data_IF_091633562079
#
_entry.id   IF_091633562079
#
_cell.length_a   1.000
_cell.length_b   1.000
_cell.length_c   1.000
_cell.angle_alpha   90.00
_cell.angle_beta   90.00
_cell.angle_gamma   90.00
#
_symmetry.space_group_name_H-M   'P 1'
#
loop_
_entity.id
_entity.type
_entity.pdbx_description
1 polymer ?
#
# COMPACT_ATOMS: atom_id res chain seq x y z
N UNK A 1 34.17 13.09 -0.25
CA UNK A 1 33.03 13.06 -0.52
C UNK A 1 32.19 12.03 -1.73
N UNK A 2 31.52 11.45 -1.72
CA UNK A 2 31.06 10.79 -2.91
C UNK A 2 29.73 11.31 -3.32
N UNK A 3 30.26 12.00 -4.36
CA UNK A 3 29.34 13.19 -5.06
C UNK A 3 28.33 12.07 -5.87
N UNK A 4 28.79 11.28 -6.51
CA UNK A 4 27.96 10.72 -7.90
C UNK A 4 27.03 9.44 -7.03
N UNK A 5 27.63 9.10 -5.76
CA UNK A 5 26.70 8.44 -4.84
C UNK A 5 25.37 9.04 -4.60
N UNK A 6 25.59 10.37 -4.20
CA UNK A 6 24.51 11.30 -3.47
C UNK A 6 23.59 11.31 -4.67
N UNK A 7 24.26 12.06 -5.87
CA UNK A 7 23.13 11.79 -7.25
C UNK A 7 22.89 10.96 -7.54
N UNK A 8 23.17 9.87 -7.65
CA UNK A 8 22.47 8.67 -8.80
C UNK A 8 22.33 7.42 -7.53
N UNK A 9 22.09 7.26 -6.52
CA UNK A 9 21.64 6.84 -5.45
C UNK A 9 20.86 5.62 -5.66
N UNK A 10 19.62 6.36 -6.37
CA UNK A 10 17.88 6.24 -6.55
C UNK A 10 17.81 6.06 -8.24
N UNK A 11 18.65 6.43 -9.07
CA UNK A 11 18.68 6.21 -10.30
C UNK A 11 19.15 4.96 -10.69
N UNK A 12 18.26 4.61 -12.27
CA UNK A 12 19.33 3.12 -13.24
C UNK A 12 19.66 3.99 -14.52
N UNK A 13 20.56 3.90 -14.92
CA UNK A 13 20.98 4.07 -16.37
C UNK A 13 20.31 3.84 -17.39
N UNK A 14 19.44 4.32 -18.38
CA UNK A 14 18.85 4.14 -19.58
C UNK A 14 19.90 4.17 -20.72
N UNK A 15 20.35 2.65 -20.96
CA UNK A 15 21.68 2.73 -22.07
C UNK A 15 21.39 3.21 -23.15
N UNK A 16 20.04 3.26 -24.19
CA UNK A 16 19.85 3.80 -24.98
C UNK A 16 20.01 5.36 -25.48
N UNK A 17 19.47 6.00 -24.49
CA UNK A 17 19.26 7.78 -23.64
C UNK A 17 21.43 8.25 -23.87
N UNK A 18 21.40 7.02 -22.55
CA UNK A 18 23.39 7.03 -22.96
C UNK A 18 24.05 7.34 -23.76
N UNK A 19 23.88 6.61 -25.16
CA UNK A 19 24.64 6.52 -26.15
C UNK A 19 23.70 8.09 -26.92
N UNK A 20 22.06 8.11 -26.91
CA UNK A 20 21.96 9.31 -27.92
C UNK A 20 22.49 10.34 -27.29
N UNK A 21 22.76 10.67 -25.57
CA UNK A 21 23.39 11.59 -24.79
C UNK A 21 25.14 11.79 -25.52
N UNK A 22 25.64 10.93 -25.62
CA UNK A 22 27.09 10.95 -26.32
C UNK A 22 28.34 10.22 -25.55
N UNK A 23 27.37 9.38 -24.89
CA UNK A 23 28.64 8.45 -24.53
C UNK A 23 29.07 6.84 -25.05
N UNK A 24 29.89 7.12 -25.52
CA UNK A 24 30.76 5.65 -26.09
C UNK A 24 30.70 4.55 -25.37
N UNK A 25 30.54 3.13 -26.06
CA UNK A 25 30.62 2.26 -25.32
C UNK A 25 31.86 1.21 -25.49
N UNK A 26 32.45 1.30 -24.46
CA UNK A 26 33.92 0.51 -24.41
C UNK A 26 33.41 -1.16 -23.85
N UNK A 27 33.66 -1.77 -24.23
CA UNK A 27 33.00 -3.29 -23.77
C UNK A 27 31.85 -2.95 -22.78
N UNK A 28 31.88 -3.38 -21.20
CA UNK A 28 30.87 -3.10 -20.36
C UNK A 28 30.77 -1.23 -19.72
N UNK A 29 31.30 -0.68 -20.63
CA UNK A 29 31.67 0.72 -19.77
C UNK A 29 31.14 1.51 -20.66
N UNK A 30 30.54 2.89 -20.60
CA UNK A 30 29.89 3.98 -20.92
C UNK A 30 30.76 4.72 -20.64
N UNK A 31 31.47 5.54 -21.55
CA UNK A 31 32.11 6.73 -21.58
C UNK A 31 31.57 8.28 -21.93
N UNK A 32 31.85 9.39 -21.36
CA UNK A 32 31.68 10.64 -21.99
C UNK A 32 32.70 11.14 -21.69
N UNK A 33 33.34 12.24 -22.93
CA UNK A 33 34.57 13.04 -22.40
C UNK A 33 33.78 14.23 -22.80
N UNK A 34 34.02 15.14 -22.37
CA UNK A 34 33.68 16.65 -22.61
C UNK A 34 34.25 17.98 -22.30
N UNK A 35 34.63 18.75 -22.63
CA UNK A 35 35.19 20.08 -22.09
C UNK A 35 34.16 20.47 -20.69
N UNK A 36 35.19 20.53 -19.82
CA UNK A 36 34.15 21.37 -18.55
C UNK A 36 33.82 22.75 -18.28
N UNK A 37 35.44 23.69 -18.50
CA UNK A 37 35.50 24.70 -18.58
C UNK A 37 36.95 24.76 -18.61
N UNK A 38 37.43 26.03 -19.75
CA UNK A 38 38.94 26.67 -19.87
C UNK A 38 39.62 25.02 -20.08
N UNK A 39 40.55 24.44 -19.87
CA UNK A 39 41.41 23.71 -19.70
C UNK A 39 40.89 22.59 -18.86
N UNK A 40 39.63 22.66 -18.38
CA UNK A 40 39.07 21.69 -17.78
C UNK A 40 38.90 20.37 -18.53
N UNK A 41 38.93 19.32 -18.43
CA UNK A 41 38.02 18.15 -18.86
C UNK A 41 37.42 16.77 -18.27
N UNK A 42 35.79 17.28 -18.04
CA UNK A 42 35.63 15.78 -17.15
C UNK A 42 35.23 14.12 -18.01
N UNK A 43 35.05 13.54 -17.39
CA UNK A 43 35.44 12.31 -17.61
C UNK A 43 34.08 11.60 -17.01
N UNK A 44 33.30 10.96 -17.48
CA UNK A 44 32.17 10.29 -16.87
C UNK A 44 32.33 8.77 -17.16
N UNK A 45 31.81 8.00 -16.55
CA UNK A 45 31.79 6.47 -16.93
C UNK A 45 31.53 5.48 -15.75
N UNK A 46 30.05 4.71 -16.97
CA UNK A 46 29.23 4.18 -16.19
C UNK A 46 29.13 2.52 -16.37
N UNK A 47 29.29 1.78 -15.52
CA UNK A 47 29.41 0.54 -15.52
C UNK A 47 28.41 -0.06 -14.70
N UNK A 48 27.53 -0.39 -15.14
CA UNK A 48 26.28 -1.03 -14.28
C UNK A 48 25.42 -0.03 -13.54
N UNK A 49 25.46 -0.06 -12.46
CA UNK A 49 24.86 1.07 -11.40
C UNK A 49 26.09 1.99 -11.19
N UNK A 50 27.08 2.05 -11.06
CA UNK A 50 28.18 2.66 -10.92
C UNK A 50 28.34 3.78 -11.38
N UNK A 51 28.40 4.64 -11.44
CA UNK A 51 28.89 5.91 -12.29
C UNK A 51 30.49 6.68 -11.74
N UNK A 52 31.01 7.08 -12.18
CA UNK A 52 32.39 7.23 -11.81
C UNK A 52 32.75 8.85 -12.47
N UNK A 53 32.64 9.71 -11.73
CA UNK A 53 33.40 11.55 -13.00
C UNK A 53 35.08 11.55 -12.07
N UNK A 54 35.73 12.10 -13.10
CA UNK A 54 36.79 12.47 -13.26
C UNK A 54 36.72 14.06 -13.91
N UNK A 55 37.89 14.81 -13.23
CA UNK A 55 37.92 16.00 -13.36
C UNK A 55 39.33 16.04 -14.12
N UNK A 56 40.02 16.21 -15.57
CA UNK A 56 41.50 16.65 -15.21
C UNK A 56 41.74 17.77 -15.72
N UNK A 57 42.90 17.89 -15.74
CA UNK A 57 43.49 19.44 -16.09
C UNK A 57 44.12 19.14 -17.22
N UNK A 58 44.16 19.66 -18.17
CA UNK A 58 44.98 19.46 -19.81
C UNK A 58 45.99 20.28 -19.67
N UNK A 59 46.67 20.92 -19.23
CA UNK A 59 47.85 21.47 -19.23
C UNK A 59 48.47 20.53 -18.46
N UNK A 60 48.58 19.95 -17.90
CA UNK A 60 49.28 19.09 -17.06
C UNK A 60 48.97 17.44 -16.97
N UNK A 61 48.13 17.16 -17.98
CA UNK A 61 47.80 16.13 -18.10
C UNK A 61 47.30 14.96 -17.03
N UNK A 62 46.88 15.64 -15.85
CA UNK A 62 46.32 15.22 -14.56
C UNK A 62 45.30 15.23 -14.08
N UNK A 63 44.65 14.44 -13.05
CA UNK A 63 43.58 14.45 -12.76
C UNK A 63 43.33 15.71 -11.47
N UNK A 64 42.35 16.34 -11.54
CA UNK A 64 42.09 17.39 -10.58
C UNK A 64 41.49 16.67 -9.58
N UNK A 65 42.07 16.50 -8.58
CA UNK A 65 41.14 16.19 -6.90
C UNK A 65 40.28 16.87 -6.04
N UNK A 66 41.21 18.26 -6.42
CA UNK A 66 40.54 19.34 -5.13
C UNK A 66 39.15 19.54 -5.11
N UNK A 67 38.18 19.58 -6.16
CA UNK A 67 36.70 19.40 -6.18
C UNK A 67 36.16 18.53 -5.48
N UNK A 68 37.01 17.57 -4.72
CA UNK A 68 36.04 16.22 -4.27
C UNK A 68 36.40 16.72 -2.43
N UNK A 69 37.52 17.59 -2.02
CA UNK A 69 37.82 18.33 -0.65
C UNK A 69 36.74 19.17 -0.59
N UNK A 70 35.92 18.86 0.68
CA UNK A 70 34.88 19.97 1.31
C UNK A 70 35.65 20.95 2.15
N UNK A 71 36.39 20.76 2.46
CA UNK A 71 37.07 21.93 3.25
C UNK A 71 37.78 23.15 2.65
N UNK A 72 38.31 22.60 1.24
CA UNK A 72 38.71 23.80 -0.15
C UNK A 72 37.34 24.26 -0.52
N UNK A 73 37.53 25.71 0.21
CA UNK A 73 36.70 26.66 -0.66
C UNK A 73 37.07 27.90 -1.27
N UNK A 74 38.46 27.80 -1.68
CA UNK A 74 38.90 28.47 -2.74
C UNK A 74 37.54 28.98 -3.93
N UNK A 75 37.45 30.02 -4.50
CA UNK A 75 36.49 30.51 -5.34
C UNK A 75 36.55 29.56 -6.82
N UNK A 76 37.73 29.45 -7.45
CA UNK A 76 38.06 28.08 -8.69
C UNK A 76 37.69 26.65 -8.48
N UNK A 77 38.30 26.72 -7.04
CA UNK A 77 37.77 24.73 -6.65
C UNK A 77 36.11 24.74 -6.87
N UNK A 78 35.37 26.01 -6.00
CA UNK A 78 33.91 25.81 -5.91
C UNK A 78 33.25 25.91 -7.08
N UNK A 79 33.80 26.69 -7.64
CA UNK A 79 33.49 27.02 -9.52
C UNK A 79 33.47 25.31 -9.97
N UNK A 80 34.52 24.55 -10.09
CA UNK A 80 35.00 23.53 -10.46
C UNK A 80 33.75 22.28 -10.62
N UNK A 81 33.68 22.54 -9.07
CA UNK A 81 32.38 21.25 -8.11
C UNK A 81 31.36 21.50 -8.85
N UNK A 82 30.99 22.84 -8.79
CA UNK A 82 29.45 23.59 -8.73
C UNK A 82 29.23 23.23 -10.95
N UNK A 83 30.38 23.35 -11.56
CA UNK A 83 30.09 22.86 -12.84
C UNK A 83 30.28 20.91 -13.20
N UNK A 84 31.01 20.17 -12.42
CA UNK A 84 31.06 18.93 -11.95
C UNK A 84 29.59 18.24 -11.62
N UNK A 85 29.08 18.40 -10.49
CA UNK A 85 27.71 18.55 -10.29
C UNK A 85 26.47 18.85 -11.36
N UNK A 86 26.89 19.74 -11.65
CA UNK A 86 25.52 20.03 -12.83
C UNK A 86 25.37 19.34 -13.98
N UNK A 87 27.08 18.61 -14.27
CA UNK A 87 26.86 18.03 -15.55
C UNK A 87 26.19 16.48 -14.90
N UNK A 88 26.66 16.63 -13.85
CA UNK A 88 25.94 15.00 -13.87
C UNK A 88 24.58 14.83 -13.31
N UNK A 89 24.25 16.12 -12.52
CA UNK A 89 22.65 16.27 -12.69
C UNK A 89 22.05 16.06 -14.00
N UNK A 90 22.72 17.29 -14.87
CA UNK A 90 22.26 17.25 -16.58
C UNK A 90 21.94 15.30 -17.02
N UNK A 91 23.12 14.65 -16.61
CA UNK A 91 23.74 13.08 -16.97
C UNK A 91 22.18 12.50 -16.26
N UNK A 92 21.80 12.77 -15.32
CA UNK A 92 20.63 11.76 -14.60
C UNK A 92 19.30 12.13 -14.90
N UNK A 93 19.46 13.47 -15.39
CA UNK A 93 17.72 13.86 -15.77
C UNK A 93 17.78 13.47 -17.50
N UNK A 94 18.45 13.61 -17.98
CA UNK A 94 18.16 12.76 -19.18
C UNK A 94 18.33 11.41 -19.66
N UNK A 95 19.39 10.78 -18.71
CA UNK A 95 19.85 9.57 -19.39
C UNK A 95 19.94 8.22 -17.91
N UNK A 96 18.64 8.71 -16.91
CA UNK A 96 18.60 7.91 -16.25
C UNK A 96 16.49 7.64 -15.44
N UNK A 97 16.63 6.82 -15.45
CA UNK A 97 15.04 6.38 -14.73
C UNK A 97 15.09 6.47 -13.36
N UNK A 98 14.73 7.37 -12.49
CA UNK A 98 14.25 7.08 -10.92
C UNK A 98 13.62 6.07 -10.59
N UNK A 99 14.31 5.42 -9.53
CA UNK A 99 13.74 4.18 -8.74
C UNK A 99 12.69 4.81 -6.78
N UNK A 100 12.20 4.71 -6.87
CA UNK A 100 11.57 4.62 -5.57
C UNK A 100 12.79 4.84 -4.16
N UNK A 101 13.26 3.40 -4.16
CA UNK A 101 14.18 3.33 -3.33
C UNK A 101 15.65 2.85 -3.88
N UNK A 102 16.59 2.63 -2.85
CA UNK A 102 18.11 2.04 -2.91
C UNK A 102 18.32 1.14 -3.37
N UNK A 103 17.68 0.20 -2.72
CA UNK A 103 17.87 -1.22 -2.81
C UNK A 103 16.82 -2.26 -3.75
N UNK A 104 17.74 -3.01 -4.10
CA UNK A 104 16.52 -3.47 -5.21
C UNK A 104 15.35 -4.78 -4.72
N UNK A 105 15.37 -5.06 -3.81
CA UNK A 105 14.28 -5.93 -2.81
C UNK A 105 13.45 -5.10 -2.86
N UNK A 106 13.77 -4.15 -2.15
CA UNK A 106 12.44 -2.78 -1.89
C UNK A 106 11.84 -2.30 -3.04
N UNK A 107 12.58 -1.68 -4.24
CA UNK A 107 12.02 -1.93 -5.60
C UNK A 107 11.12 -2.89 -5.97
N UNK A 108 11.59 -3.87 -6.14
CA UNK A 108 10.59 -5.37 -6.50
C UNK A 108 9.78 -5.43 -5.18
N UNK A 109 9.45 -5.58 -4.25
CA UNK A 109 8.56 -5.19 -3.44
C UNK A 109 7.20 -4.52 -3.86
N UNK A 110 7.98 -3.10 -4.07
CA UNK A 110 7.01 -1.89 -4.26
C UNK A 110 6.49 -2.36 -5.42
N UNK A 111 6.65 -2.50 -6.80
CA UNK A 111 6.27 -3.53 -7.67
C UNK A 111 5.20 -4.37 -7.51
N UNK A 112 5.58 -5.22 -6.60
CA UNK A 112 4.69 -6.36 -6.53
C UNK A 112 3.20 -5.34 -5.67
N UNK A 113 3.52 -4.84 -4.82
CA UNK A 113 2.63 -4.10 -4.04
C UNK A 113 1.60 -3.27 -5.30
N UNK A 114 2.05 -2.68 -6.28
CA UNK A 114 1.85 -2.12 -7.04
C UNK A 114 0.86 -2.73 -8.25
N UNK A 115 1.42 -3.87 -8.61
CA UNK A 115 0.85 -5.15 -9.66
C UNK A 115 -0.49 -5.42 -8.40
N UNK A 116 -0.51 -5.75 -7.45
CA UNK A 116 -1.50 -6.60 -6.67
C UNK A 116 -2.47 -5.63 -5.86
N UNK A 117 -2.07 -4.56 -5.33
CA UNK A 117 -2.91 -3.83 -4.64
C UNK A 117 -3.43 -2.30 -5.68
N UNK A 118 -2.42 -2.04 -6.56
CA UNK A 118 -2.74 -0.57 -7.45
C UNK A 118 -2.17 0.86 -6.69
N UNK A 119 -1.24 0.67 -5.09
CA UNK A 119 -0.59 1.23 -4.52
C UNK A 119 0.99 1.52 -4.88
N UNK A 120 1.29 3.04 -4.79
CA UNK A 120 2.22 3.45 -4.70
C UNK A 120 3.00 3.97 -3.90
N UNK A 121 4.37 3.71 -3.42
CA UNK A 121 5.13 4.60 -2.19
C UNK A 121 5.11 6.17 -2.03
N UNK A 122 4.09 6.87 -0.92
CA UNK A 122 3.79 8.00 -0.88
C UNK A 122 5.04 8.11 0.06
N UNK A 123 6.02 9.39 -0.52
CA UNK A 123 7.05 10.06 0.67
C UNK A 123 6.16 11.70 1.59
N UNK A 124 5.81 10.51 2.42
CA UNK A 124 5.39 12.28 3.29
C UNK A 124 6.41 13.06 4.21
N UNK A 125 7.62 12.81 4.26
CA UNK A 125 8.17 13.48 4.37
C UNK A 125 9.45 13.92 4.12
N UNK A 126 9.82 15.43 4.27
CA UNK A 126 10.75 16.09 3.07
C UNK A 126 12.08 15.64 3.73
N UNK A 127 12.25 15.58 4.89
CA UNK A 127 13.76 15.06 5.28
C UNK A 127 14.03 13.69 6.43
N UNK A 128 12.97 12.81 5.75
CA UNK A 128 13.11 11.41 5.95
C UNK A 128 12.95 10.33 4.72
N UNK A 129 13.90 9.68 4.66
CA UNK A 129 13.94 9.08 3.60
C UNK A 129 13.23 7.50 3.76
N UNK A 130 11.88 7.77 4.09
CA UNK A 130 10.77 6.92 4.25
C UNK A 130 9.71 6.76 3.40
N UNK A 131 8.89 5.97 2.67
CA UNK A 131 7.67 6.19 2.05
C UNK A 131 6.57 4.88 2.59
N UNK A 132 5.16 5.30 2.88
CA UNK A 132 4.27 4.76 3.05
C UNK A 132 3.32 3.91 1.96
N UNK A 133 2.75 2.67 2.44
CA UNK A 133 1.84 2.15 1.44
C UNK A 133 0.65 2.49 2.53
N UNK A 134 -0.40 2.56 1.51
CA UNK A 134 -2.17 3.36 2.60
C UNK A 134 -3.28 2.62 1.51
N UNK A 135 -3.95 2.39 2.27
CA UNK A 135 -5.18 2.02 1.44
C UNK A 135 -6.48 2.81 2.76
N UNK A 136 -7.65 3.41 1.84
CA UNK A 136 -8.31 4.33 3.31
C UNK A 136 -7.55 4.72 4.54
N UNK A 137 -7.00 5.83 4.03
CA UNK A 137 -6.24 6.37 5.17
C UNK A 137 -5.75 5.86 6.01
N UNK A 138 -5.24 4.11 5.89
CA UNK A 138 -4.60 3.28 6.79
C UNK A 138 -3.37 2.63 6.34
N UNK A 139 -1.71 2.87 6.61
CA UNK A 139 -0.80 2.20 6.31
C UNK A 139 -0.92 1.05 6.41
N UNK A 140 -0.14 0.02 5.52
CA UNK A 140 -0.45 -1.39 5.66
C UNK A 140 1.29 -1.89 5.63
N UNK A 141 2.16 -0.80 5.05
CA UNK A 141 3.69 -1.11 4.88
C UNK A 141 4.43 0.69 4.79
N UNK A 142 5.59 0.57 5.12
CA UNK A 142 6.28 1.64 5.50
C UNK A 142 7.93 1.33 5.31
N UNK A 143 8.58 1.62 3.92
CA UNK A 143 9.77 1.52 3.95
C UNK A 143 10.31 2.50 4.16
N UNK A 144 11.53 2.16 4.83
CA UNK A 144 12.43 3.79 4.96
C UNK A 144 14.07 3.07 5.16
N UNK A 145 14.88 3.74 5.25
CA UNK A 145 16.34 3.75 4.83
C UNK A 145 16.77 4.19 6.40
N UNK A 146 17.64 3.38 6.49
CA UNK A 146 18.15 3.68 8.27
C UNK A 146 19.22 2.82 8.54
N UNK A 147 20.46 2.82 9.17
CA UNK A 147 21.47 2.62 9.44
C UNK A 147 21.32 1.02 10.07
N UNK A 148 21.90 0.13 9.38
CA UNK A 148 21.94 -1.13 9.71
C UNK A 148 22.37 -1.70 10.82
N UNK A 149 22.99 -0.79 11.30
CA UNK A 149 23.99 -1.09 13.65
C UNK A 149 22.50 -0.83 14.03
N UNK A 150 21.32 -0.82 13.89
CA UNK A 150 20.03 -1.05 14.35
C UNK A 150 19.35 -2.49 14.71
N UNK A 151 20.00 -3.24 13.42
CA UNK A 151 19.43 -4.48 13.36
C UNK A 151 20.28 -5.97 13.72
N UNK A 152 21.97 -5.42 13.51
CA UNK A 152 22.88 -6.07 13.39
C UNK A 152 24.14 -5.59 13.99
N UNK A 153 25.01 -5.80 13.99
CA UNK A 153 26.59 -5.78 13.61
C UNK A 153 27.25 -5.16 13.22
N UNK A 154 26.76 -4.98 11.92
CA UNK A 154 26.51 -4.56 10.60
C UNK A 154 26.69 -2.93 10.60
N UNK A 155 27.61 -2.17 9.90
CA UNK A 155 27.29 -0.86 9.35
C UNK A 155 27.11 -0.79 8.26
N UNK A 156 26.46 0.44 7.67
CA UNK A 156 26.21 0.68 6.82
C UNK A 156 24.58 0.90 6.15
N UNK A 157 24.12 1.21 5.25
CA UNK A 157 22.93 1.74 5.03
C UNK A 157 21.90 0.44 4.57
N UNK A 158 20.76 0.11 4.68
CA UNK A 158 19.92 -0.75 4.50
C UNK A 158 18.10 -0.36 4.36
N UNK A 159 17.31 -0.86 3.97
CA UNK A 159 16.00 -0.68 3.80
C UNK A 159 14.70 -1.67 4.59
N UNK A 160 14.47 -1.07 5.59
CA UNK A 160 13.59 -2.01 5.93
C UNK A 160 12.10 -1.69 5.79
N UNK A 161 11.41 -2.46 5.63
CA UNK A 161 9.96 -2.25 6.01
C UNK A 161 9.22 -2.97 7.03
N UNK A 162 8.42 -1.83 7.61
CA UNK A 162 7.49 -2.14 8.45
C UNK A 162 5.98 -2.49 8.15
N UNK A 163 5.72 -3.64 8.78
CA UNK A 163 4.08 -4.12 8.14
C UNK A 163 3.72 -4.62 9.66
N UNK A 164 2.29 -4.39 9.71
CA UNK A 164 1.37 -4.38 10.80
C UNK A 164 0.59 -6.05 10.93
N UNK A 165 0.58 -6.48 11.53
CA UNK A 165 0.58 -8.78 11.95
C UNK A 165 -0.39 -8.46 13.24
N UNK A 166 -1.04 -10.13 13.34
CA UNK A 166 -1.69 -10.16 14.85
C UNK A 166 -0.21 -10.78 15.74
N UNK A 167 -0.71 -9.97 17.06
CA UNK A 167 0.58 -9.82 18.06
C UNK A 167 0.92 -11.65 18.46
N UNK A 168 0.00 -12.58 18.19
CA UNK A 168 0.41 -13.68 18.20
C UNK A 168 1.58 -14.46 17.26
N UNK A 169 1.51 -13.55 15.97
CA UNK A 169 2.12 -14.08 14.73
C UNK A 169 3.22 -13.18 14.90
N UNK A 170 3.15 -12.11 15.55
CA UNK A 170 4.84 -11.33 15.52
C UNK A 170 5.67 -12.26 16.64
N UNK A 171 4.68 -12.71 17.75
CA UNK A 171 5.99 -13.47 18.77
C UNK A 171 6.37 -14.93 18.39
N UNK A 172 5.78 -15.33 17.30
CA UNK A 172 6.13 -16.35 15.93
C UNK A 172 7.07 -16.20 15.65
N UNK A 173 7.42 -15.22 14.92
CA UNK A 173 8.17 -14.77 13.52
C UNK A 173 9.45 -14.01 14.19
N UNK A 174 9.67 -13.40 15.39
CA UNK A 174 10.35 -12.52 15.39
C UNK A 174 11.83 -12.95 16.18
N UNK A 175 12.20 -14.27 15.61
CA UNK A 175 13.13 -15.25 16.23
C UNK A 175 13.44 -15.54 14.91
N UNK A 176 13.46 -14.82 13.62
CA UNK A 176 13.62 -15.44 12.89
C UNK A 176 14.56 -14.57 11.80
N UNK A 177 15.69 -14.90 11.50
CA UNK A 177 16.73 -14.21 10.72
C UNK A 177 15.95 -13.06 9.67
N UNK A 178 16.30 -12.05 9.14
CA UNK A 178 15.69 -10.88 8.73
C UNK A 178 14.16 -10.24 8.99
N UNK A 179 14.00 -10.77 10.80
CA UNK A 179 12.74 -9.88 11.28
C UNK A 179 13.15 -9.63 12.81
N UNK A 180 12.56 -8.36 12.74
CA UNK A 180 12.96 -7.45 14.09
C UNK A 180 11.38 -7.15 14.51
N UNK A 181 11.61 -6.31 15.81
CA UNK A 181 10.75 -5.29 16.75
C UNK A 181 10.69 -4.65 15.93
N UNK A 182 9.60 -4.07 15.77
CA UNK A 182 8.85 -3.08 15.19
C UNK A 182 10.03 -1.62 15.73
N UNK A 183 10.89 -1.20 14.10
CA UNK A 183 11.41 -0.15 14.59
C UNK A 183 10.54 1.39 13.89
N UNK A 184 10.21 2.04 14.86
CA UNK A 184 9.37 3.19 15.00
C UNK A 184 7.70 2.98 14.85
N UNK A 185 7.66 1.60 15.10
CA UNK A 185 6.22 1.85 15.18
C UNK A 185 5.60 0.94 16.52
N UNK A 186 4.30 0.40 17.40
CA UNK A 186 3.96 -0.06 18.03
C UNK A 186 4.14 -1.68 17.97
N UNK A 187 5.51 -1.69 18.12
CA UNK A 187 6.01 -3.02 19.00
C UNK A 187 4.61 -4.34 19.01
N UNK A 188 3.77 -4.17 19.18
CA UNK A 188 2.27 -4.81 19.99
C UNK A 188 1.64 -5.47 18.44
N UNK A 189 1.62 -4.37 17.11
CA UNK A 189 0.85 -4.53 16.20
C UNK A 189 2.00 -4.65 15.40
N UNK A 190 3.14 -4.24 14.65
CA UNK A 190 4.29 -4.28 13.92
C UNK A 190 5.39 -4.95 14.09
N UNK A 191 6.15 -5.47 12.58
CA UNK A 191 6.97 -5.79 12.66
C UNK A 191 7.93 -5.61 11.95
N UNK A 192 9.68 -5.22 11.76
CA UNK A 192 10.43 -4.49 11.03
C UNK A 192 10.97 -5.85 10.11
N UNK A 193 11.13 -6.01 9.06
CA UNK A 193 11.65 -7.15 8.12
C UNK A 193 12.68 -6.08 7.20
N UNK A 194 14.26 -6.67 7.61
CA UNK A 194 15.00 -5.97 6.73
C UNK A 194 14.80 -6.39 4.92
N UNK A 195 15.16 -5.52 3.85
CA UNK A 195 15.24 -6.01 2.62
C UNK A 195 16.14 -5.88 2.27
N UNK A 196 17.07 -6.82 2.43
CA UNK A 196 18.48 -7.40 2.19
C UNK A 196 18.41 -8.88 1.45
N UNK A 197 17.68 -9.13 0.91
CA UNK A 197 17.72 -10.88 0.16
C UNK A 197 17.57 -11.71 1.41
N UNK A 198 17.87 -11.63 3.04
CA UNK A 198 17.76 -12.96 3.80
C UNK A 198 15.96 -12.82 3.33
N UNK A 199 15.04 -12.87 3.26
CA UNK A 199 14.15 -12.70 3.28
C UNK A 199 13.06 -13.01 1.78
N UNK A 200 12.63 -14.05 1.26
CA UNK A 200 12.45 -14.31 -0.27
C UNK A 200 11.04 -13.20 0.07
N UNK A 201 10.96 -12.72 -1.45
CA UNK A 201 9.90 -11.53 -2.00
C UNK A 201 8.48 -12.32 -1.62
N UNK A 202 8.64 -13.45 -1.96
CA UNK A 202 7.27 -14.14 -1.90
C UNK A 202 6.09 -13.91 -0.03
N UNK A 203 7.96 -14.71 0.62
CA UNK A 203 7.10 -14.42 1.90
C UNK A 203 7.02 -13.50 2.50
N UNK A 204 7.39 -12.60 1.99
CA UNK A 204 6.99 -10.19 2.39
C UNK A 204 6.02 -10.16 1.86
N UNK A 205 5.32 -10.85 0.69
CA UNK A 205 4.25 -10.66 0.03
C UNK A 205 3.52 -10.96 1.03
N UNK A 206 3.30 -12.37 1.32
CA UNK A 206 2.40 -13.19 2.44
C UNK A 206 2.35 -11.98 4.00
N UNK A 207 3.19 -11.43 4.15
CA UNK A 207 2.83 -10.64 4.91
C UNK A 207 2.51 -9.09 4.95
N UNK A 208 2.98 -8.67 3.81
CA UNK A 208 2.08 -7.72 3.50
C UNK A 208 0.61 -7.76 3.19
N UNK A 209 0.43 -8.78 2.67
CA UNK A 209 -1.04 -9.47 2.45
C UNK A 209 -2.18 -9.46 3.66
N UNK A 210 -1.42 -9.85 5.04
CA UNK A 210 -1.80 -9.65 6.11
C UNK A 210 -2.04 -8.24 6.64
N UNK A 211 -1.38 -7.51 6.46
CA UNK A 211 -0.95 -6.11 6.94
C UNK A 211 -1.81 -5.24 6.04
N UNK A 212 -2.26 -5.37 4.73
CA UNK A 212 -2.99 -4.51 3.96
C UNK A 212 -4.55 -5.18 4.35
N UNK A 213 -4.83 -6.54 4.38
CA UNK A 213 -6.24 -7.17 5.05
C UNK A 213 -6.74 -6.13 6.20
N UNK A 214 -6.32 -5.61 7.13
CA UNK A 214 -6.34 -4.63 8.28
C UNK A 214 -6.68 -3.43 7.79
N UNK A 215 -6.62 -2.80 6.25
CA UNK A 215 -6.98 -1.42 5.82
C UNK A 215 -8.21 -1.49 4.69
N UNK A 216 -8.48 -2.99 4.71
CA UNK A 216 -9.67 -3.14 3.69
C UNK A 216 -11.02 -2.80 5.06
N UNK A 217 -11.62 -1.66 4.65
CA UNK A 217 -13.15 -1.56 5.11
C UNK A 217 -13.60 -2.82 4.70
N UNK A 218 -13.60 -3.76 5.97
CA UNK A 218 -14.90 -5.19 6.43
C UNK A 218 -16.17 -3.58 6.63
N UNK A 219 -16.88 -3.14 5.81
CA UNK A 219 -18.11 -2.62 5.92
C UNK A 219 -18.67 -4.20 6.70
N UNK A 220 -18.55 -4.00 8.22
CA UNK A 220 -19.53 -4.63 9.22
C UNK A 220 -21.20 -4.19 8.70
N UNK A 221 -20.97 -5.30 8.12
CA UNK A 221 -22.88 -5.50 7.44
C UNK A 221 -23.82 -5.55 8.78
N UNK A 222 -24.54 -4.96 9.00
CA UNK A 222 -25.36 -4.76 9.85
C UNK A 222 -26.81 -5.55 9.43
N UNK A 223 -27.50 -6.38 10.59
CA UNK A 223 -28.29 -7.43 10.40
C UNK A 223 -29.04 -6.82 10.99
N UNK A 224 -30.59 -6.64 10.47
CA UNK A 224 -31.91 -6.02 10.39
C UNK A 224 -33.12 -6.98 10.67
N UNK A 225 -33.68 -7.04 11.13
CA UNK A 225 -35.08 -7.27 11.27
C UNK A 225 -36.45 -5.90 11.09
N UNK A 226 -37.05 -6.16 9.46
CA UNK A 226 -37.77 -4.90 9.05
C UNK A 226 -38.90 -5.43 8.81
N UNK A 227 -40.00 -4.45 9.96
CA UNK A 227 -41.37 -4.86 9.59
C UNK A 227 -42.35 -4.70 8.22
N UNK A 228 -42.94 -5.62 7.28
CA UNK A 228 -43.73 -4.96 6.45
C UNK A 228 -45.15 -5.73 6.57
N UNK A 229 -45.70 -4.20 6.33
CA UNK A 229 -47.33 -4.33 6.52
C UNK A 229 -48.24 -5.05 5.42
N UNK A 230 -48.97 -6.15 5.53
CA UNK A 230 -49.69 -6.46 4.20
C UNK A 230 -50.77 -5.32 3.78
N UNK A 231 -51.41 -5.03 5.16
CA UNK A 231 -51.95 -3.82 4.79
C UNK A 231 -51.90 -2.47 3.67
N UNK A 232 -51.13 -1.82 3.63
CA UNK A 232 -50.00 -1.14 2.65
C UNK A 232 -50.06 -1.91 1.04
N UNK A 233 -49.82 -2.87 0.69
CA UNK A 233 -49.38 -3.03 -0.48
C UNK A 233 -49.40 -4.29 -0.34
N UNK A 234 -49.50 -5.28 -1.47
CA UNK A 234 -49.64 -7.04 -1.75
C UNK A 234 -47.76 -6.55 -1.57
N UNK A 235 -47.79 -7.71 0.03
CA UNK A 235 -46.33 -8.06 -0.04
C UNK A 235 -45.74 -9.07 -1.36
N UNK A 236 -46.61 -10.51 -1.12
CA UNK A 236 -46.09 -11.15 -2.01
C UNK A 236 -46.11 -10.95 -3.33
N UNK A 237 -46.81 -10.46 -4.39
CA UNK A 237 -47.05 -10.43 -5.34
C UNK A 237 -45.84 -9.11 -5.71
N UNK A 238 -45.40 -8.19 -4.79
CA UNK A 238 -44.36 -7.48 -4.97
C UNK A 238 -42.78 -8.24 -4.76
N UNK A 239 -42.78 -8.95 -3.94
CA UNK A 239 -41.34 -9.70 -3.73
C UNK A 239 -41.29 -10.82 -4.57
N UNK A 240 -42.35 -11.73 -5.18
CA UNK A 240 -42.22 -12.45 -6.07
C UNK A 240 -41.60 -12.24 -7.85
N UNK A 241 -42.59 -10.68 -8.16
CA UNK A 241 -42.37 -9.96 -9.33
C UNK A 241 -40.83 -9.62 -9.39
N UNK A 242 -40.17 -9.66 -9.06
CA UNK A 242 -38.58 -8.96 -8.99
C UNK A 242 -37.52 -10.20 -8.05
N UNK A 243 -36.41 -9.48 -8.21
CA UNK A 243 -35.46 -9.53 -6.63
C UNK A 243 -34.50 -8.37 -6.13
N UNK A 244 -34.56 -7.30 -7.24
CA UNK A 244 -34.25 -5.92 -6.82
C UNK A 244 -35.61 -4.90 -6.80
N UNK A 245 -35.42 -4.32 -5.49
CA UNK A 245 -36.70 -3.52 -4.87
C UNK A 245 -35.67 -2.05 -4.85
N UNK A 246 -36.73 -0.46 -5.58
CA UNK A 246 -36.67 0.79 -4.85
C UNK A 246 -37.04 0.99 -3.76
N UNK A 247 -36.10 1.51 -2.79
CA UNK A 247 -37.11 2.05 -1.66
C UNK A 247 -36.73 3.62 -1.22
N UNK A 248 -37.92 4.30 -0.56
CA UNK A 248 -37.47 5.75 -0.11
C UNK A 248 -36.28 5.44 0.72
N UNK A 249 -34.72 6.41 0.45
CA UNK A 249 -33.73 6.61 1.14
C UNK A 249 -34.02 5.78 2.53
N UNK A 250 -33.04 4.90 3.17
CA UNK A 250 -33.63 4.36 4.92
C UNK A 250 -31.93 5.07 5.57
N UNK A 251 -31.55 6.24 5.77
CA UNK A 251 -30.39 6.58 6.65
C UNK A 251 -29.71 5.49 7.84
N UNK A 252 -30.81 4.62 7.70
CA UNK A 252 -29.88 3.54 9.14
C UNK A 252 -29.02 2.24 8.30
N UNK A 253 -29.52 2.25 7.20
CA UNK A 253 -28.86 1.18 6.05
C UNK A 253 -27.88 1.62 5.45
N UNK A 254 -26.80 0.62 5.15
CA UNK A 254 -25.37 0.65 4.14
C UNK A 254 -25.13 -0.26 3.49
N UNK A 255 -25.02 -0.41 2.24
CA UNK A 255 -24.32 -0.92 1.39
C UNK A 255 -23.90 -2.74 2.08
N UNK A 256 -24.48 -3.85 1.63
CA UNK A 256 -23.52 -4.89 2.44
C UNK A 256 -24.78 -5.68 3.64
N UNK A 257 -25.45 -5.00 3.86
CA UNK A 257 -26.57 -4.97 5.07
C UNK A 257 -27.28 -6.15 4.76
N UNK A 258 -27.65 -7.11 5.83
CA UNK A 258 -28.25 -7.61 5.61
C UNK A 258 -29.79 -7.26 6.29
N UNK A 259 -31.52 -7.94 5.54
CA UNK A 259 -32.22 -7.56 5.75
C UNK A 259 -33.43 -8.50 5.84
N UNK A 260 -33.91 -9.22 7.14
CA UNK A 260 -34.72 -9.91 7.31
C UNK A 260 -36.14 -9.69 7.12
N UNK A 261 -36.99 -9.76 6.72
CA UNK A 261 -38.19 -9.03 6.36
C UNK A 261 -39.29 -9.71 7.19
N UNK A 262 -40.02 -9.15 8.20
CA UNK A 262 -40.90 -9.83 8.87
C UNK A 262 -42.52 -8.77 8.19
N UNK A 263 -43.09 -10.25 7.91
CA UNK A 263 -44.19 -9.89 7.15
C UNK A 263 -45.35 -9.89 8.42
N UNK A 264 -45.69 -8.76 8.58
CA UNK A 264 -47.10 -8.58 10.02
C UNK A 264 -48.11 -9.68 10.23
N UNK A 265 -49.41 -9.48 11.00
CA UNK A 265 -50.30 -9.69 11.01
C UNK A 265 -51.09 -9.86 9.97
N UNK A 266 -51.70 -10.92 8.79
CA UNK A 266 -51.74 -11.98 9.34
C UNK A 266 -50.65 -13.19 9.67
N UNK A 267 -49.87 -12.96 8.88
CA UNK A 267 -48.32 -13.78 8.64
C UNK A 267 -47.68 -13.97 10.24
N UNK A 268 -47.65 -13.05 10.49
CA UNK A 268 -46.50 -13.11 11.59
C UNK A 268 -45.67 -13.49 11.38
N UNK A 269 -44.66 -13.82 10.52
CA UNK A 269 -43.40 -14.45 10.53
C UNK A 269 -42.31 -13.54 9.55
N UNK A 270 -40.88 -14.05 9.61
CA UNK A 270 -39.85 -13.71 8.65
C UNK A 270 -40.46 -14.56 7.62
N UNK A 271 -40.21 -13.36 6.31
CA UNK A 271 -40.66 -14.33 4.93
C UNK A 271 -39.41 -14.26 4.25
N UNK A 272 -38.75 -13.28 4.30
CA UNK A 272 -37.82 -12.71 3.26
C UNK A 272 -36.77 -12.68 3.33
N UNK A 273 -34.95 -12.60 3.33
CA UNK A 273 -33.67 -12.13 3.76
C UNK A 273 -33.31 -11.89 1.91
N UNK A 274 -32.82 -10.69 2.45
CA UNK A 274 -32.19 -9.26 1.82
C UNK A 274 -31.47 -8.89 1.88
N UNK A 275 -30.58 -8.26 1.18
CA UNK A 275 -28.68 -7.45 0.95
C UNK A 275 -29.26 -5.97 0.63
N UNK A 276 -28.47 -5.20 1.17
CA UNK A 276 -28.52 -3.84 1.11
C UNK A 276 -27.74 -3.48 -0.47
N UNK A 277 -27.90 -3.50 -1.40
CA UNK A 277 -26.76 -3.76 -2.48
C UNK A 277 -25.96 -1.73 -3.04
N UNK A 278 -26.97 -0.50 -2.81
CA UNK A 278 -26.67 0.18 -2.65
C UNK A 278 -27.78 1.31 -1.84
N UNK A 279 -26.95 2.35 -1.43
CA UNK A 279 -27.92 3.35 -0.86
C UNK A 279 -27.07 5.09 -1.30
N UNK A 280 -28.66 5.02 -1.98
CA UNK A 280 -28.27 6.94 -2.97
C UNK A 280 -28.63 7.40 -2.30
N UNK A 281 -28.65 9.00 -2.65
CA UNK A 281 -29.27 10.06 -2.31
C UNK A 281 -30.66 10.27 -1.59
N UNK A 282 -31.57 9.55 -3.13
CA UNK A 282 -33.06 9.25 -2.78
C UNK A 282 -33.57 7.67 -2.24
N UNK A 283 -32.55 6.45 -2.84
CA UNK A 283 -33.23 5.50 -2.37
C UNK A 283 -32.47 4.21 -2.16
N UNK A 284 -32.93 3.23 -1.29
CA UNK A 284 -31.85 2.38 -0.74
C UNK A 284 -32.54 0.69 -1.71
N UNK A 285 -31.17 0.40 -2.43
CA UNK A 285 -31.74 -0.72 -3.18
C UNK A 285 -31.58 -1.92 -2.71
N UNK A 286 -32.51 -2.77 -2.85
CA UNK A 286 -32.61 -4.07 -2.08
C UNK A 286 -32.42 -5.02 -2.55
N UNK A 287 -31.76 -6.34 -2.61
CA UNK A 287 -32.09 -7.27 -3.28
C UNK A 287 -32.56 -8.54 -2.19
N UNK A 288 -33.38 -9.26 -2.61
CA UNK A 288 -33.95 -11.07 -2.31
C UNK A 288 -32.65 -11.41 -2.38
N UNK A 289 -32.22 -12.16 -1.71
CA UNK A 289 -31.33 -13.16 -1.45
C UNK A 289 -32.15 -14.72 -1.74
N UNK A 290 -33.41 -15.00 -0.46
CA UNK A 290 -34.33 -16.01 -0.54
C UNK A 290 -35.86 -15.85 0.19
N UNK A 291 -36.70 -16.47 -0.03
CA UNK A 291 -37.80 -16.61 0.77
C UNK A 291 -37.98 -17.64 1.45
N UNK A 292 -38.34 -17.73 2.48
CA UNK A 292 -38.66 -18.68 3.34
C UNK A 292 -40.03 -18.99 3.32
N UNK A 293 -40.02 -20.73 4.02
CA UNK A 293 -41.64 -21.60 3.96
C UNK A 293 -42.26 -20.51 5.01
N UNK A 294 -43.32 -20.24 4.67
CA UNK A 294 -44.87 -19.38 5.83
C UNK A 294 -44.61 -20.47 7.38
N UNK A 295 -44.74 -18.97 8.00
CA UNK A 295 -44.69 -20.07 9.11
C UNK A 295 -43.56 -20.52 9.99
N UNK A 296 -42.29 -21.10 9.38
CA UNK A 296 -40.81 -21.57 9.81
C UNK A 296 -40.25 -20.41 10.51
N UNK A 297 -40.46 -18.83 10.68
CA UNK A 297 -39.70 -18.40 11.30
C UNK A 297 -40.98 -17.40 11.96
N UNK A 298 -41.94 -18.19 13.10
CA UNK A 298 -43.16 -17.20 12.99
C UNK A 298 -42.86 -16.63 14.92
N UNK A 299 -43.82 -15.42 15.28
CA UNK A 299 -43.45 -14.70 16.31
C UNK A 299 -42.70 -15.81 17.63
N UNK A 300 -43.29 -16.98 18.20
CA UNK A 300 -42.99 -18.14 18.92
C UNK A 300 -41.77 -18.11 18.75
N UNK A 301 -40.78 -18.66 17.76
CA UNK A 301 -39.67 -18.65 16.85
C UNK A 301 -38.88 -17.16 17.39
N UNK A 302 -39.65 -16.49 17.16
CA UNK A 302 -38.76 -14.99 17.03
C UNK A 302 -38.83 -14.86 18.66
N UNK A 303 -39.26 -14.94 19.69
CA UNK A 303 -39.45 -14.51 21.03
C UNK A 303 -38.74 -15.59 21.74
N UNK A 304 -38.79 -16.58 21.30
CA UNK A 304 -37.64 -17.90 21.59
C UNK A 304 -36.29 -17.71 21.86
N UNK A 305 -35.71 -16.81 21.06
CA UNK A 305 -34.44 -16.26 20.58
C UNK A 305 -34.00 -14.71 20.74
N UNK A 306 -34.85 -14.43 21.41
CA UNK A 306 -35.08 -13.14 21.96
C UNK A 306 -35.51 -11.68 20.85
N UNK A 307 -36.02 -11.93 20.26
CA UNK A 307 -36.75 -10.75 19.73
C UNK A 307 -38.59 -10.81 19.56
N UNK A 308 -38.88 -10.00 20.98
CA UNK A 308 -40.17 -9.93 21.60
C UNK A 308 -40.93 -9.33 21.02
N UNK A 309 -40.88 -8.48 20.14
CA UNK A 309 -41.81 -7.39 19.08
C UNK A 309 -40.61 -6.92 17.87
N UNK A 310 -41.54 -6.92 16.40
CA UNK A 310 -41.60 -6.71 15.31
C UNK A 310 -41.97 -5.07 14.91
N UNK A 311 -41.66 -3.69 15.71
CA UNK A 311 -42.77 -2.86 15.41
C UNK A 311 -42.35 -1.82 14.65
N UNK A 312 -40.98 -1.58 14.58
CA UNK A 312 -39.70 -1.15 13.64
C UNK A 312 -38.58 -1.57 13.38
N UNK A 313 -38.07 -1.32 12.04
CA UNK A 313 -36.83 -1.67 12.08
C UNK A 313 -35.59 -1.66 13.11
N UNK A 314 -34.62 -2.89 13.02
CA UNK A 314 -34.28 -2.77 14.41
C UNK A 314 -33.18 -4.10 13.71
N UNK A 315 -31.79 -4.12 14.73
CA UNK A 315 -30.96 -5.04 14.69
C UNK A 315 -31.90 -6.68 15.02
N UNK A 316 -31.34 -7.72 14.38
CA UNK A 316 -31.23 -8.96 14.44
C UNK A 316 -30.83 -9.74 16.06
N UNK A 317 -31.22 -10.19 17.04
CA UNK A 317 -30.94 -10.70 18.11
C UNK A 317 -29.50 -11.93 17.53
N UNK A 318 -28.83 -12.13 17.76
CA UNK A 318 -27.22 -12.64 17.46
C UNK A 318 -28.15 -14.28 17.52
N UNK A 319 -29.08 -14.67 18.46
CA UNK A 319 -29.23 -15.92 18.48
C UNK A 319 -30.26 -16.55 17.28
N UNK A 320 -31.42 -15.47 17.13
CA UNK A 320 -32.03 -15.70 16.00
C UNK A 320 -31.12 -15.67 15.08
N UNK A 321 -30.26 -14.96 14.33
CA UNK A 321 -29.77 -14.93 13.75
C UNK A 321 -28.78 -16.41 13.25
N UNK A 322 -28.13 -16.63 14.06
CA UNK A 322 -27.50 -17.92 14.27
C UNK A 322 -29.18 -19.50 13.46
N UNK A 323 -29.40 -19.17 14.88
CA UNK A 323 -30.78 -20.23 14.00
C UNK A 323 -31.68 -20.51 12.86
N UNK A 324 -31.67 -18.55 12.44
CA UNK A 324 -32.14 -18.20 11.01
C UNK A 324 -31.03 -19.30 9.75
N UNK A 325 -29.66 -18.87 10.18
CA UNK A 325 -28.54 -19.45 8.89
C UNK A 325 -28.24 -20.96 9.60
N UNK A 326 -28.83 -21.56 10.29
CA UNK A 326 -28.82 -23.25 10.40
C UNK A 326 -27.24 -23.09 11.37
N UNK A 327 -26.69 -22.54 12.15
CA UNK A 327 -25.69 -22.08 13.09
C UNK A 327 -26.25 -22.96 14.30
N UNK A 328 -25.23 -24.27 14.54
CA UNK A 328 -25.57 -24.94 15.47
C UNK A 328 -24.78 -24.56 17.20
#
# INVERSE_FOLDING_TARGET
MDIENAIFKKYVPDYDKLLKYGFKKDGEEYILKRNLTGNFEIVVIINGLKVIGKVYDLDFNEEYTNYRVQEQTGSFTGMIREKFVSVLNDIRDKCFISKPFVFEQSNRIANLIYKKYLKEPIFKWDNIDAAVFENNEKWFGIIMNVDRSKFSELSGEVEILNVKLDKHKISNLINKDGLYTAYHMNKKSWITIVLDETLSDDFIMELIDESYSYTVLVLKSSEWVMPLNPGYFDIFHYFDSTDVYYWDRRKSFKKGDTVYMYVTKPVGAIMYKCVIDDVTDDFTIVRKLCKYEEGKYNLDILKKYGLTSVRSTRHIPIALKNYIEGGK
#
